data_IF_486106322437
#
_entry.id   IF_486106322437
#
_cell.length_a   1.000
_cell.length_b   1.000
_cell.length_c   1.000
_cell.angle_alpha   90.00
_cell.angle_beta   90.00
_cell.angle_gamma   90.00
#
_symmetry.space_group_name_H-M   'P 1'
#
loop_
_entity.id
_entity.type
_entity.pdbx_description
1 polymer ?
#
# COMPACT_ATOMS: atom_id res chain seq x y z
N UNK A 1 9.65 -14.33 6.45
CA UNK A 1 8.34 -13.23 6.29
C UNK A 1 7.76 -13.79 4.96
N UNK A 2 6.78 -13.76 5.25
CA UNK A 2 6.01 -14.41 3.68
C UNK A 2 5.54 -13.42 2.85
N UNK A 3 5.29 -13.45 1.75
CA UNK A 3 5.24 -12.22 0.49
C UNK A 3 4.18 -11.39 1.23
N UNK A 4 3.30 -11.92 1.90
CA UNK A 4 2.26 -10.55 2.37
C UNK A 4 2.43 -10.00 3.14
N UNK A 5 2.94 -10.83 4.34
CA UNK A 5 4.02 -9.82 5.88
C UNK A 5 4.75 -8.46 4.80
N UNK A 6 5.47 -8.74 4.05
CA UNK A 6 6.54 -7.96 3.22
C UNK A 6 5.73 -6.56 2.81
N UNK A 7 4.56 -6.93 1.87
CA UNK A 7 3.72 -5.98 1.47
C UNK A 7 3.19 -5.02 2.52
N UNK A 8 2.62 -5.76 3.96
CA UNK A 8 2.00 -5.06 4.79
C UNK A 8 2.81 -4.00 5.18
N UNK A 9 4.13 -4.77 5.83
CA UNK A 9 5.06 -4.16 6.41
C UNK A 9 5.56 -2.86 5.49
N UNK A 10 5.80 -2.75 4.26
CA UNK A 10 5.66 -1.68 3.87
C UNK A 10 4.88 0.02 3.58
N UNK A 11 3.52 -0.89 3.66
CA UNK A 11 2.12 -0.06 3.45
C UNK A 11 2.29 0.32 5.18
N UNK A 12 2.44 0.14 6.12
CA UNK A 12 2.14 0.04 7.67
C UNK A 12 3.98 1.01 7.59
N UNK A 13 4.87 1.39 7.25
CA UNK A 13 5.86 2.30 6.82
C UNK A 13 5.69 3.66 6.61
N UNK A 14 4.52 2.89 5.22
CA UNK A 14 4.27 4.36 4.73
C UNK A 14 2.85 5.42 5.62
N UNK A 15 1.88 4.29 5.54
CA UNK A 15 0.85 5.11 6.35
C UNK A 15 1.11 5.15 8.08
N UNK A 16 1.69 4.56 8.68
CA UNK A 16 2.05 4.54 10.49
C UNK A 16 1.00 3.56 10.45
N UNK A 17 1.40 2.74 11.75
CA UNK A 17 0.33 2.05 12.94
C UNK A 17 -0.54 2.56 13.87
N UNK A 18 -1.44 2.97 14.25
CA UNK A 18 -1.87 3.20 15.04
C UNK A 18 -3.06 2.82 15.64
N UNK A 19 -2.44 2.22 17.21
CA UNK A 19 -3.73 1.78 17.91
C UNK A 19 -4.64 2.81 18.85
N UNK A 20 -4.29 3.96 19.11
CA UNK A 20 -5.08 4.80 19.24
C UNK A 20 -5.97 5.54 18.35
N UNK A 21 -7.05 5.81 18.07
CA UNK A 21 -8.00 6.95 17.07
C UNK A 21 -7.42 8.34 17.28
N UNK A 22 -7.04 8.83 15.97
CA UNK A 22 -6.83 9.69 15.80
C UNK A 22 -7.82 10.27 14.65
N UNK A 23 -7.94 12.19 14.60
CA UNK A 23 -8.34 12.24 13.36
C UNK A 23 -7.25 13.46 12.72
N UNK A 24 -6.94 13.10 11.49
CA UNK A 24 -5.73 13.75 10.36
C UNK A 24 -6.07 15.07 10.53
N UNK A 25 -5.43 15.92 11.20
CA UNK A 25 -5.29 17.67 11.31
C UNK A 25 -3.41 18.24 11.17
N UNK A 26 -3.70 19.34 10.21
CA UNK A 26 -2.87 20.43 10.34
C UNK A 26 -2.87 21.33 10.95
N UNK A 27 -1.81 21.73 11.69
CA UNK A 27 -2.36 23.06 12.21
C UNK A 27 -3.69 23.28 12.98
N UNK A 28 -4.22 21.94 13.70
CA UNK A 28 -5.39 21.93 14.15
C UNK A 28 -6.70 21.81 12.83
N UNK A 29 -6.50 22.06 11.96
CA UNK A 29 -7.65 21.75 11.25
C UNK A 29 -7.55 20.57 10.40
N UNK A 30 -8.87 19.81 10.52
CA UNK A 30 -8.66 18.30 9.89
C UNK A 30 -8.45 18.44 8.39
N UNK A 31 -7.65 17.36 7.52
CA UNK A 31 -7.18 17.43 6.42
C UNK A 31 -8.05 16.87 5.53
N UNK A 32 -8.74 17.77 5.06
CA UNK A 32 -9.93 17.83 3.73
C UNK A 32 -10.83 17.05 4.05
N UNK A 33 -11.22 16.12 4.04
CA UNK A 33 -12.72 15.43 4.09
C UNK A 33 -12.31 14.04 5.04
N UNK A 34 -11.20 14.15 5.84
CA UNK A 34 -10.76 13.21 6.85
C UNK A 34 -11.78 12.77 8.27
N UNK A 35 -11.80 11.58 8.12
CA UNK A 35 -12.86 11.53 9.84
C UNK A 35 -11.42 10.44 10.94
N UNK A 36 -12.35 9.70 11.63
CA UNK A 36 -11.47 9.05 12.79
C UNK A 36 -11.12 7.94 12.33
N UNK A 37 -9.37 7.94 12.37
CA UNK A 37 -8.55 6.77 11.68
C UNK A 37 -8.23 6.01 12.88
N UNK A 38 -7.80 4.90 12.61
CA UNK A 38 -6.36 3.78 13.65
C UNK A 38 -6.00 2.99 12.47
N UNK A 39 -5.18 2.23 13.25
CA UNK A 39 -4.67 1.14 12.14
C UNK A 39 -3.90 1.74 10.99
N UNK A 40 -3.64 0.68 10.44
CA UNK A 40 -2.63 1.41 8.68
C UNK A 40 -4.02 2.60 7.79
N UNK A 41 -4.27 3.33 8.54
CA UNK A 41 -5.36 4.44 7.99
C UNK A 41 -6.70 3.78 7.99
N UNK A 42 -7.20 3.44 8.49
CA UNK A 42 -9.14 2.99 8.39
C UNK A 42 -9.19 3.60 8.85
N UNK A 43 -10.12 4.68 8.31
CA UNK A 43 -11.01 6.26 8.30
C UNK A 43 -12.23 5.75 8.16
N UNK A 44 -12.64 5.83 9.35
CA UNK A 44 -14.49 5.03 9.80
C UNK A 44 -15.26 6.51 9.65
N UNK A 45 -14.68 7.67 9.22
CA UNK A 45 -15.54 9.09 8.69
C UNK A 45 -15.66 8.31 7.20
N UNK A 46 -14.89 7.75 6.32
CA UNK A 46 -15.73 7.06 4.91
C UNK A 46 -16.70 6.21 5.05
N UNK A 47 -17.07 5.46 5.98
CA UNK A 47 -17.71 4.22 6.00
C UNK A 47 -19.34 4.52 6.20
N UNK A 48 -20.05 3.71 5.35
CA UNK A 48 -21.02 4.29 5.94
C UNK A 48 -21.53 2.41 7.13
N UNK A 49 -22.85 2.85 7.87
CA UNK A 49 -22.78 1.64 8.77
C UNK A 49 -22.83 0.26 8.98
N UNK A 50 -22.64 -0.03 7.51
CA UNK A 50 -23.14 -1.50 7.11
C UNK A 50 -21.80 -1.90 6.68
N UNK A 51 -20.79 -1.49 6.63
CA UNK A 51 -19.33 -1.18 6.50
C UNK A 51 -18.83 -0.97 7.75
N UNK A 52 -18.79 -0.32 8.34
CA UNK A 52 -18.23 -0.04 9.73
C UNK A 52 -18.82 -1.48 10.56
N UNK A 53 -19.80 -1.79 10.73
CA UNK A 53 -19.88 -3.34 11.44
C UNK A 53 -19.43 -4.27 10.72
N UNK A 54 -19.12 -4.51 9.57
CA UNK A 54 -18.21 -5.46 9.05
C UNK A 54 -16.59 -5.50 9.54
N UNK A 55 -16.33 -4.29 10.05
CA UNK A 55 -14.86 -4.55 10.60
C UNK A 55 -14.81 -5.59 12.05
N UNK A 56 -16.07 -6.25 12.47
CA UNK A 56 -15.88 -6.80 13.54
C UNK A 56 -14.75 -6.35 14.70
N UNK A 57 -15.29 -5.04 15.25
CA UNK A 57 -15.05 -4.54 16.43
C UNK A 57 -15.31 -5.26 17.71
N UNK A 58 -14.52 -5.19 18.79
CA UNK A 58 -15.28 -5.82 20.00
C UNK A 58 -16.59 -4.61 19.95
N UNK A 59 -17.59 -5.11 21.04
CA UNK A 59 -18.61 -4.25 21.06
C UNK A 59 -18.97 -3.41 21.89
N UNK A 60 -17.82 -2.79 22.98
CA UNK A 60 -17.49 -1.97 23.77
C UNK A 60 -16.26 -0.79 22.66
N UNK A 61 -15.55 -0.97 21.81
CA UNK A 61 -14.90 -0.02 20.94
C UNK A 61 -15.75 0.06 19.60
N UNK A 62 -16.65 -0.73 19.13
CA UNK A 62 -18.03 -0.69 18.39
C UNK A 62 -18.66 0.50 19.17
N UNK A 63 -19.21 0.38 20.24
CA UNK A 63 -20.20 1.35 20.80
C UNK A 63 -19.66 2.84 20.78
N UNK A 64 -18.19 2.70 21.32
CA UNK A 64 -17.65 4.00 21.42
C UNK A 64 -17.34 5.04 19.81
N UNK A 65 -16.66 3.91 19.00
CA UNK A 65 -16.85 4.53 17.73
C UNK A 65 -18.56 4.61 16.86
N UNK A 66 -18.95 4.48 17.12
CA UNK A 66 -20.40 4.34 16.05
C UNK A 66 -20.68 5.82 16.07
N UNK A 67 -20.67 7.46 16.41
CA UNK A 67 -20.92 8.39 16.55
C UNK A 67 -20.02 9.01 15.90
N UNK A 68 -19.09 8.45 15.06
CA UNK A 68 -18.24 9.03 14.79
C UNK A 68 -17.99 8.21 12.76
N UNK A 69 -19.37 7.33 12.68
CA UNK A 69 -19.61 6.65 11.42
C UNK A 69 -20.11 7.65 10.64
N UNK A 70 -19.48 7.65 9.40
CA UNK A 70 -19.79 8.75 8.49
C UNK A 70 -19.18 10.20 8.39
N UNK A 71 -18.61 10.50 9.70
CA UNK A 71 -18.21 11.92 10.25
C UNK A 71 -17.12 12.39 9.45
N UNK A 72 -16.90 13.65 9.20
CA UNK A 72 -15.79 14.22 8.04
C UNK A 72 -15.40 15.75 8.39
N UNK A 73 -14.56 16.11 7.93
CA UNK A 73 -14.20 17.29 8.33
C UNK A 73 -14.30 18.12 9.76
N UNK A 74 -15.81 19.09 10.09
CA UNK A 74 -15.42 19.82 10.93
C UNK A 74 -16.64 18.86 11.38
N UNK A 75 -17.51 18.09 11.17
CA UNK A 75 -18.50 17.22 11.73
C UNK A 75 -17.55 15.79 12.87
N UNK A 76 -16.90 15.73 12.02
CA UNK A 76 -15.82 14.50 12.79
C UNK A 76 -15.19 15.20 13.76
N UNK A 77 -14.42 16.66 13.77
CA UNK A 77 -14.21 17.64 14.65
C UNK A 77 -14.91 17.54 15.94
N UNK A 78 -16.49 18.07 15.49
CA UNK A 78 -17.00 18.40 16.45
C UNK A 78 -17.24 17.35 17.84
N UNK A 79 -17.32 15.92 16.76
CA UNK A 79 -17.62 14.73 17.60
C UNK A 79 -16.41 14.03 18.44
N UNK A 80 -14.91 14.71 17.69
CA UNK A 80 -13.92 14.34 18.52
C UNK A 80 -13.66 14.81 19.88
N UNK A 81 -14.36 16.69 19.97
CA UNK A 81 -14.43 17.52 21.51
C UNK A 81 -15.19 17.12 22.09
N UNK A 82 -16.31 16.08 21.56
CA UNK A 82 -17.57 15.68 22.69
C UNK A 82 -17.04 14.81 23.04
N UNK A 83 -16.46 13.74 22.56
CA UNK A 83 -16.32 11.74 23.18
C UNK A 83 -14.95 11.89 23.02
N UNK A 84 -13.52 12.42 22.43
CA UNK A 84 -12.66 11.61 22.67
C UNK A 84 -11.96 11.18 21.78
N UNK A 85 -10.56 10.99 21.92
CA UNK A 85 -10.40 9.13 21.26
C UNK A 85 -10.15 8.02 21.94
N UNK A 86 -10.18 6.63 21.54
CA UNK A 86 -10.10 5.67 22.02
C UNK A 86 -8.84 4.94 21.41
N UNK A 87 -8.50 3.68 22.65
CA UNK A 87 -7.51 2.78 22.17
C UNK A 87 -8.17 1.42 21.75
N UNK A 88 -7.67 0.89 20.44
CA UNK A 88 -7.97 -0.31 20.25
C UNK A 88 -7.22 -1.40 20.10
N UNK A 89 -7.37 -2.35 20.61
CA UNK A 89 -6.13 -3.35 21.24
C UNK A 89 -5.17 -3.92 19.74
N UNK A 90 -4.18 -3.78 19.96
CA UNK A 90 -3.68 -4.14 18.81
C UNK A 90 -3.71 -4.85 17.58
N UNK A 91 -3.81 -6.10 18.54
CA UNK A 91 -4.38 -7.27 17.38
C UNK A 91 -5.57 -7.19 16.60
N UNK A 92 -6.23 -6.07 17.00
CA UNK A 92 -7.39 -6.34 16.33
C UNK A 92 -7.52 -4.80 15.35
N UNK A 93 -7.06 -4.02 15.55
CA UNK A 93 -6.36 -2.78 14.68
C UNK A 93 -5.49 -3.29 13.57
N UNK A 94 -4.90 -4.46 13.77
CA UNK A 94 -3.77 -5.47 12.88
C UNK A 94 -4.70 -5.97 12.22
N UNK A 95 -5.45 -6.69 12.66
CA UNK A 95 -6.42 -7.90 11.94
C UNK A 95 -7.42 -7.38 11.07
N UNK A 96 -7.86 -5.87 11.38
CA UNK A 96 -8.83 -5.09 10.25
C UNK A 96 -7.47 -4.29 9.54
N UNK A 97 -6.69 -4.18 9.76
CA UNK A 97 -5.61 -3.40 8.76
C UNK A 97 -5.26 -4.64 7.56
N UNK A 98 -5.49 -5.41 8.06
CA UNK A 98 -5.06 -7.17 7.13
C UNK A 98 -6.09 -7.25 6.44
N UNK A 99 -7.18 -7.22 7.13
CA UNK A 99 -8.98 -7.41 5.77
C UNK A 99 -8.81 -6.12 5.02
N UNK A 100 -8.56 -4.98 5.41
CA UNK A 100 -8.61 -4.13 4.84
C UNK A 100 -7.30 -4.00 3.38
N UNK A 101 -6.40 -4.45 3.21
CA UNK A 101 -5.63 -4.84 2.37
C UNK A 101 -6.07 -6.00 1.86
N UNK A 102 -6.20 -6.19 2.08
CA UNK A 102 -6.64 -7.71 0.85
C UNK A 102 -7.96 -7.63 0.13
N UNK A 103 -8.98 -6.43 0.85
CA UNK A 103 -9.89 -6.05 -0.04
C UNK A 103 -9.39 -4.86 -1.02
N UNK A 104 -8.34 -4.39 -0.84
CA UNK A 104 -7.47 -3.72 -1.68
C UNK A 104 -6.62 -4.73 -2.75
N UNK A 105 -6.28 -6.06 -2.77
CA UNK A 105 -5.42 -7.33 -3.42
C UNK A 105 -6.97 -7.02 -4.38
N UNK A 106 -8.32 -7.60 -3.43
CA UNK A 106 -9.55 -7.89 -4.65
C UNK A 106 -9.71 -6.66 -5.90
N UNK A 107 -9.33 -5.77 -5.42
CA UNK A 107 -9.83 -4.43 -5.97
C UNK A 107 -8.79 -4.71 -7.26
N UNK A 108 -7.38 -4.92 -7.19
CA UNK A 108 -6.30 -4.91 -8.09
C UNK A 108 -6.47 -6.12 -8.71
N UNK A 109 -6.71 -7.24 -8.19
CA UNK A 109 -7.03 -8.73 -9.08
C UNK A 109 -7.96 -8.62 -9.90
N UNK A 110 -9.50 -8.07 -9.38
CA UNK A 110 -10.73 -7.81 -10.57
C UNK A 110 -9.75 -7.00 -11.87
N UNK A 111 -9.19 -5.72 -11.45
CA UNK A 111 -8.47 -4.90 -12.44
C UNK A 111 -7.33 -5.24 -13.08
N UNK A 112 -6.51 -6.10 -12.72
CA UNK A 112 -5.19 -6.39 -12.89
C UNK A 112 -5.17 -7.99 -12.79
N UNK A 113 -5.77 -8.73 -13.81
CA UNK A 113 -5.79 -10.17 -13.11
C UNK A 113 -3.94 -11.11 -12.89
N UNK A 114 -3.08 -10.28 -13.85
CA UNK A 114 -1.48 -10.76 -13.01
C UNK A 114 -1.19 -9.80 -12.10
N UNK A 115 -1.92 -9.61 -11.32
CA UNK A 115 -1.44 -8.58 -10.18
C UNK A 115 -0.65 -10.01 -9.12
N UNK A 116 -1.26 -10.96 -9.14
CA UNK A 116 -0.39 -12.24 -8.14
C UNK A 116 0.67 -12.67 -9.00
N UNK A 117 0.80 -12.16 -9.89
CA UNK A 117 2.18 -12.81 -10.72
C UNK A 117 3.42 -11.61 -10.52
N UNK A 118 2.96 -10.32 -10.32
CA UNK A 118 4.25 -9.56 -10.44
C UNK A 118 5.14 -9.51 -9.03
N UNK A 119 6.18 -9.05 -8.82
CA UNK A 119 7.14 -8.98 -7.80
C UNK A 119 6.17 -8.34 -6.08
N UNK A 120 6.99 -8.77 -5.10
CA UNK A 120 6.49 -8.39 -3.91
C UNK A 120 6.58 -6.69 -3.55
N UNK A 121 7.49 -5.92 -4.52
CA UNK A 121 7.91 -4.82 -4.98
C UNK A 121 6.90 -3.53 -5.25
N UNK A 122 6.38 -4.43 -6.41
CA UNK A 122 5.78 -4.33 -7.09
C UNK A 122 4.16 -4.02 -6.87
N UNK A 123 4.07 -4.98 -6.50
CA UNK A 123 2.10 -5.43 -5.77
C UNK A 123 2.25 -4.64 -4.43
N UNK A 124 3.21 -4.19 -3.67
CA UNK A 124 3.50 -3.04 -2.34
C UNK A 124 3.11 -1.61 -3.09
N UNK A 125 3.93 -1.15 -3.84
CA UNK A 125 3.22 0.03 -4.88
C UNK A 125 1.92 0.01 -5.25
N UNK A 126 1.60 -0.72 -5.67
CA UNK A 126 0.47 -0.55 -6.78
C UNK A 126 -1.21 -0.56 -5.20
N UNK A 127 -0.45 -1.36 -4.51
CA UNK A 127 -1.83 -1.00 -3.04
C UNK A 127 -1.06 0.29 -2.35
N UNK A 128 -0.24 1.18 -2.43
CA UNK A 128 0.33 2.58 -1.39
C UNK A 128 -0.63 3.25 -3.03
N UNK A 129 -0.60 3.11 -3.76
CA UNK A 129 -1.14 3.84 -5.01
C UNK A 129 -2.73 4.04 -4.91
N UNK A 130 -2.90 2.60 -4.55
CA UNK A 130 -4.54 2.41 -4.60
C UNK A 130 -4.47 3.16 -3.57
N UNK A 131 -4.32 2.56 -2.21
CA UNK A 131 -4.58 3.37 -0.84
C UNK A 131 -4.82 4.94 -0.78
N UNK A 132 -3.75 5.69 -1.72
CA UNK A 132 -4.02 6.84 -1.68
C UNK A 132 -4.95 7.62 -2.63
N UNK A 133 -5.01 7.10 -3.75
CA UNK A 133 -6.09 7.43 -4.77
C UNK A 133 -7.72 6.80 -5.09
N UNK A 134 -7.77 5.53 -4.80
CA UNK A 134 -8.80 5.29 -4.48
C UNK A 134 -8.51 4.26 -6.03
N UNK A 135 -9.78 4.16 -6.14
CA UNK A 135 -10.40 3.36 -7.52
C UNK A 135 -9.80 4.52 -9.02
N UNK A 136 -9.39 5.59 -8.40
CA UNK A 136 -8.64 6.70 -9.31
C UNK A 136 -7.46 5.68 -9.64
N UNK A 137 -6.83 5.71 -9.11
CA UNK A 137 -5.40 5.00 -9.58
C UNK A 137 -5.06 4.00 -10.13
N UNK A 138 -6.41 3.09 -10.53
CA UNK A 138 -6.40 2.17 -11.38
C UNK A 138 -6.33 2.34 -12.77
N UNK A 139 -6.19 4.06 -12.64
CA UNK A 139 -6.53 4.47 -14.46
C UNK A 139 -5.15 5.22 -15.06
N UNK A 140 -3.97 5.20 -13.94
CA UNK A 140 -3.17 6.27 -14.08
C UNK A 140 -1.71 5.26 -14.48
N UNK A 141 -1.29 6.09 -15.57
CA UNK A 141 0.08 5.28 -16.00
C UNK A 141 0.62 4.76 -15.50
N UNK A 142 1.26 5.44 -14.55
CA UNK A 142 2.28 4.95 -13.28
C UNK A 142 1.47 3.67 -12.84
N UNK A 143 0.52 3.09 -12.64
CA UNK A 143 -0.03 2.12 -12.06
C UNK A 143 0.01 1.28 -13.16
N UNK A 144 -0.31 1.10 -13.70
CA UNK A 144 -0.20 0.57 -15.93
C UNK A 144 1.49 0.05 -15.65
N UNK A 145 2.19 0.85 -15.54
CA UNK A 145 3.54 0.75 -15.51
C UNK A 145 3.86 -0.46 -14.39
N UNK A 146 3.57 -0.10 -13.06
CA UNK A 146 4.14 -1.17 -12.15
C UNK A 146 3.48 -2.30 -12.61
N UNK A 147 2.65 -2.83 -12.98
CA UNK A 147 1.76 -4.07 -13.51
C UNK A 147 2.32 -4.33 -14.61
N UNK A 148 2.23 -3.97 -15.53
CA UNK A 148 3.00 -4.48 -16.85
C UNK A 148 4.94 -4.74 -16.70
N UNK A 149 5.16 -4.35 -15.57
CA UNK A 149 6.92 -4.36 -15.35
C UNK A 149 7.73 -3.44 -15.96
N UNK A 150 7.03 -2.20 -16.59
CA UNK A 150 7.82 -1.00 -16.58
C UNK A 150 8.19 -0.42 -16.53
N UNK A 151 9.26 -1.16 -15.23
CA UNK A 151 10.18 -0.61 -13.77
C UNK A 151 10.60 0.78 -14.28
N UNK A 152 11.45 0.85 -14.82
CA UNK A 152 12.19 2.21 -15.80
C UNK A 152 11.16 3.53 -16.01
N UNK A 153 9.77 3.09 -16.17
CA UNK A 153 8.63 4.07 -16.52
C UNK A 153 8.26 4.45 -15.02
N UNK A 154 7.93 3.41 -14.62
CA UNK A 154 6.84 3.43 -13.32
C UNK A 154 8.02 4.32 -12.02
N UNK A 155 9.38 4.17 -11.91
CA UNK A 155 10.32 4.65 -11.31
C UNK A 155 10.43 6.25 -11.59
N UNK A 156 10.36 6.55 -12.93
CA UNK A 156 10.17 8.04 -13.56
C UNK A 156 9.15 8.88 -13.34
N UNK A 157 8.27 7.96 -13.48
CA UNK A 157 6.94 8.33 -13.33
C UNK A 157 6.49 8.67 -11.33
N UNK A 158 7.17 8.44 -10.92
CA UNK A 158 6.42 8.31 -9.72
C UNK A 158 7.76 9.36 -9.25
N UNK A 159 8.61 9.55 -9.62
CA UNK A 159 9.85 10.97 -9.34
C UNK A 159 9.35 11.49 -9.81
N UNK A 160 8.46 12.20 -11.08
CA UNK A 160 8.31 13.23 -11.88
C UNK A 160 7.20 14.36 -10.89
N UNK A 161 7.71 15.36 -10.22
CA UNK A 161 7.12 16.26 -9.58
C UNK A 161 6.00 16.29 -10.97
N UNK A 162 5.67 16.62 -11.59
CA UNK A 162 4.74 17.08 -12.41
C UNK A 162 3.34 16.55 -12.41
N UNK A 163 3.19 14.59 -12.40
CA UNK A 163 2.41 14.18 -12.30
C UNK A 163 1.82 13.99 -10.94
N UNK A 164 2.42 14.51 -9.87
CA UNK A 164 1.49 14.30 -8.65
C UNK A 164 1.23 16.07 -8.19
N UNK A 165 0.35 16.71 -7.69
CA UNK A 165 0.13 17.82 -7.95
C UNK A 165 -0.28 17.97 -6.18
N UNK A 166 -0.38 17.22 -5.49
CA UNK A 166 0.19 17.03 -4.07
C UNK A 166 1.49 16.83 -3.49
N UNK A 167 2.54 18.37 -3.30
CA UNK A 167 3.28 17.85 -2.72
C UNK A 167 4.06 17.30 -1.74
N UNK A 168 3.02 17.21 -0.71
CA UNK A 168 3.12 16.19 0.39
C UNK A 168 3.31 14.65 0.40
N UNK A 169 2.76 14.48 -0.82
CA UNK A 169 2.97 12.82 -1.55
C UNK A 169 4.46 12.64 -2.02
N UNK A 170 5.25 14.13 -2.41
CA UNK A 170 6.45 13.62 -3.18
C UNK A 170 7.65 12.40 -2.24
N UNK A 171 7.66 12.71 -1.20
CA UNK A 171 8.44 11.71 -0.12
C UNK A 171 7.69 10.46 -0.28
N UNK A 172 7.04 9.91 -0.52
CA UNK A 172 5.75 8.56 -0.52
C UNK A 172 6.39 8.56 -1.93
N UNK A 173 6.13 9.30 -3.04
CA UNK A 173 6.33 8.98 -4.48
C UNK A 173 8.08 8.51 -4.91
N UNK A 174 8.90 8.95 -4.17
CA UNK A 174 10.43 8.56 -4.01
C UNK A 174 10.33 7.15 -3.39
N UNK A 175 10.09 7.00 -2.53
CA UNK A 175 10.53 6.12 -1.54
C UNK A 175 9.88 4.57 -2.48
N UNK A 176 8.59 5.44 -2.98
CA UNK A 176 8.00 3.55 -3.91
C UNK A 176 9.06 3.32 -5.26
N UNK A 177 9.63 4.62 -5.35
CA UNK A 177 10.56 4.56 -6.55
C UNK A 177 11.73 3.77 -6.60
N UNK A 178 11.99 4.49 -5.16
CA UNK A 178 13.27 3.42 -4.18
C UNK A 178 13.40 1.99 -4.28
N UNK A 179 11.56 1.95 -3.77
CA UNK A 179 11.70 0.41 -3.83
C UNK A 179 11.68 -0.54 -5.41
N UNK A 180 11.32 0.48 -6.12
CA UNK A 180 11.45 -0.23 -7.48
C UNK A 180 12.53 -0.78 -8.00
N UNK A 181 13.20 0.26 -7.64
CA UNK A 181 14.46 0.57 -8.10
C UNK A 181 15.54 -0.56 -7.54
N UNK A 182 15.23 -0.92 -5.83
CA UNK A 182 16.00 -2.20 -5.91
C UNK A 182 15.77 -3.13 -6.51
N UNK A 183 14.55 -3.34 -7.21
CA UNK A 183 14.08 -4.46 -7.50
C UNK A 183 14.91 -4.57 -8.93
N UNK A 184 14.95 -3.82 -9.82
CA UNK A 184 15.63 -3.03 -11.01
C UNK A 184 17.51 -3.50 -10.81
N UNK A 185 17.49 -3.39 -9.33
CA UNK A 185 19.63 -3.98 -9.59
C UNK A 185 19.16 -4.81 -8.85
N UNK A 186 18.55 -5.70 -8.07
CA UNK A 186 18.70 -6.94 -7.57
C UNK A 186 18.40 -7.94 -9.26
N UNK A 187 18.05 -7.93 -9.77
CA UNK A 187 17.44 -8.70 -11.53
C UNK A 187 18.87 -8.08 -12.36
N UNK A 188 19.43 -7.45 -12.51
CA UNK A 188 20.43 -7.03 -13.11
C UNK A 188 21.85 -7.64 -12.32
N UNK A 189 22.19 -7.56 -10.94
CA UNK A 189 23.03 -8.41 -10.15
C UNK A 189 22.28 -10.09 -10.52
N UNK A 190 21.63 -10.72 -10.65
CA UNK A 190 21.17 -11.76 -10.90
C UNK A 190 22.04 -12.21 -12.75
N UNK A 191 21.08 -11.33 -13.42
CA UNK A 191 21.79 -11.59 -14.58
C UNK A 191 23.19 -11.81 -14.60
N UNK A 192 23.76 -10.75 -14.26
CA UNK A 192 25.32 -10.58 -14.44
C UNK A 192 25.47 -11.99 -14.10
N UNK A 193 25.31 -12.50 -12.56
CA UNK A 193 25.83 -13.93 -11.94
C UNK A 193 25.31 -14.84 -13.03
N UNK A 194 24.12 -15.28 -13.30
CA UNK A 194 24.07 -16.04 -14.54
C UNK A 194 24.92 -16.09 -15.74
N UNK A 195 25.54 -14.75 -15.82
CA UNK A 195 25.70 -14.96 -17.20
C UNK A 195 27.39 -15.21 -17.24
N UNK A 196 28.22 -15.70 -15.85
CA UNK A 196 29.37 -15.32 -15.63
C UNK A 196 29.41 -16.46 -15.15
N UNK A 197 28.61 -17.46 -14.81
CA UNK A 197 28.64 -19.00 -14.39
C UNK A 197 28.60 -19.54 -15.77
N UNK A 198 27.79 -19.28 -17.41
CA UNK A 198 27.71 -19.75 -18.00
C UNK A 198 28.85 -19.22 -19.18
N UNK A 199 29.84 -18.54 -18.63
CA UNK A 199 31.45 -18.54 -19.10
C UNK A 199 32.25 -18.91 -18.84
N UNK A 200 31.64 -19.37 -17.71
CA UNK A 200 32.87 -20.50 -17.05
C UNK A 200 32.71 -22.07 -17.11
N UNK A 201 31.45 -22.23 -17.79
CA UNK A 201 31.08 -23.89 -18.02
C UNK A 201 32.01 -23.72 -19.75
N UNK A 202 32.87 -25.08 -19.10
CA UNK A 202 33.82 -25.67 -20.73
C UNK A 202 33.25 -25.99 -21.77
N UNK A 203 33.27 -25.45 -22.99
CA UNK A 203 32.71 -25.93 -23.53
C UNK A 203 32.61 -27.64 -24.06
N UNK A 204 31.64 -28.19 -23.66
CA UNK A 204 31.18 -29.45 -23.96
C UNK A 204 32.50 -30.14 -24.72
N UNK A 205 33.11 -31.43 -24.22
CA UNK A 205 33.75 -32.40 -25.08
C UNK A 205 32.96 -32.98 -26.48
N UNK A 206 32.82 -32.04 -27.80
CA UNK A 206 32.94 -32.75 -28.90
C UNK A 206 33.31 -34.17 -28.90
N UNK A 207 32.63 -35.49 -28.72
CA UNK A 207 33.32 -36.66 -28.30
C UNK A 207 33.31 -37.01 -30.37
N UNK A 208 34.79 -36.86 -30.36
CA UNK A 208 35.38 -37.76 -31.41
C UNK A 208 34.42 -38.80 -31.53
N UNK A 209 33.63 -39.52 -31.81
CA UNK A 209 32.90 -40.80 -32.16
C UNK A 209 34.22 -41.56 -33.05
N UNK A 210 35.10 -41.67 -33.46
CA UNK A 210 36.46 -42.37 -34.52
C UNK A 210 35.68 -43.30 -34.92
N UNK A 211 35.68 -43.41 -36.33
CA UNK A 211 35.22 -44.83 -37.00
C UNK A 211 35.51 -46.42 -36.44
#
# INVERSE_FOLDING_TARGET
MNKDDAVIQFLLEQEGFETRTYLPKKNGIVIGRSGLTFGGGIDIGQMGLREFKALGLPQDVEYALLPYVGKKGSEALAVEKEIGHFNIPAEVAMDITRRHIEKSKQQLRKAYPEFDSISVQQQAVALSLLHNYGNGALKYKTMKAVIKGDLLQAIALLRDPEEWSNVELHPRRNREADLLQSLVMSQQQQQAQQAAQQAQQPAGMFNEVGV
#
